data_IF_808852130592
#
_entry.id   IF_808852130592
#
_cell.length_a   1.000
_cell.length_b   1.000
_cell.length_c   1.000
_cell.angle_alpha   90.00
_cell.angle_beta   90.00
_cell.angle_gamma   90.00
#
_symmetry.space_group_name_H-M   'P 1'
#
loop_
_entity.id
_entity.type
_entity.pdbx_description
1 polymer ?
#
# COMPACT_ATOMS: atom_id res chain seq x y z
N UNK A 1 -11.71 17.94 -0.80
CA UNK A 1 -11.51 16.33 -0.39
C UNK A 1 -11.56 16.51 1.19
N UNK A 2 -12.64 15.87 1.43
CA UNK A 2 -12.63 15.51 3.03
C UNK A 2 -12.38 15.01 3.78
N UNK A 3 -12.48 15.01 5.04
CA UNK A 3 -11.54 14.51 5.92
C UNK A 3 -11.65 12.98 6.30
N UNK A 4 -13.11 12.99 5.90
CA UNK A 4 -13.18 11.60 5.64
C UNK A 4 -13.12 10.57 4.61
N UNK A 5 -13.46 11.56 3.36
CA UNK A 5 -13.29 10.79 1.94
C UNK A 5 -11.33 10.39 2.15
N UNK A 6 -10.40 10.92 2.76
CA UNK A 6 -8.69 11.05 2.78
C UNK A 6 -8.57 9.49 3.67
N UNK A 7 -9.25 9.92 4.61
CA UNK A 7 -9.44 8.41 5.87
C UNK A 7 -9.71 7.14 5.37
N UNK A 8 -11.17 7.71 4.34
CA UNK A 8 -11.59 5.94 3.95
C UNK A 8 -10.55 5.55 2.35
N UNK A 9 -10.05 6.47 2.03
CA UNK A 9 -8.67 5.97 1.10
C UNK A 9 -7.59 5.26 1.84
N UNK A 10 -6.88 6.14 2.70
CA UNK A 10 -5.94 5.53 3.47
C UNK A 10 -6.39 4.00 4.05
N UNK A 11 -7.75 3.92 3.99
CA UNK A 11 -8.33 2.40 5.10
C UNK A 11 -8.11 1.48 4.35
N UNK A 12 -8.48 1.67 2.50
CA UNK A 12 -8.83 0.68 1.68
C UNK A 12 -7.35 0.39 1.34
N UNK A 13 -6.42 1.70 0.99
CA UNK A 13 -5.13 1.01 0.82
C UNK A 13 -4.27 0.57 1.59
N UNK A 14 -4.31 0.78 2.86
CA UNK A 14 -4.07 -0.10 3.98
C UNK A 14 -4.85 -1.59 3.68
N UNK A 15 -5.90 -1.93 3.33
CA UNK A 15 -6.23 -3.25 3.03
C UNK A 15 -5.26 -3.88 1.98
N UNK A 16 -5.57 -2.96 0.81
CA UNK A 16 -5.09 -3.36 -0.23
C UNK A 16 -3.34 -3.95 -0.14
N UNK A 17 -2.51 -3.30 0.75
CA UNK A 17 -1.10 -3.13 1.24
C UNK A 17 -1.40 -4.52 1.58
N UNK A 18 -2.07 -5.07 3.21
CA UNK A 18 -1.75 -5.73 3.72
C UNK A 18 -1.97 -7.10 2.70
N UNK A 19 -2.92 -7.44 1.94
CA UNK A 19 -3.06 -8.47 0.91
C UNK A 19 -1.82 -8.61 0.04
N UNK A 20 -1.09 -7.05 -0.62
CA UNK A 20 0.62 -7.48 -1.35
C UNK A 20 1.27 -8.23 -0.55
N UNK A 21 1.37 -8.00 0.55
CA UNK A 21 2.11 -8.63 1.37
C UNK A 21 1.80 -10.04 1.76
N UNK A 22 0.77 -10.35 1.95
CA UNK A 22 0.33 -11.77 2.25
C UNK A 22 0.06 -12.38 0.26
N UNK A 23 0.35 -11.68 -0.17
CA UNK A 23 0.60 -12.25 -1.81
C UNK A 23 2.10 -12.72 -1.97
N UNK A 24 3.26 -11.94 -1.45
CA UNK A 24 4.08 -11.80 -1.59
C UNK A 24 4.91 -12.73 -0.79
N UNK A 25 4.44 -13.02 0.55
CA UNK A 25 4.68 -13.96 0.99
C UNK A 25 4.55 -15.80 0.66
N UNK A 26 3.89 -15.36 -0.51
CA UNK A 26 3.40 -16.92 -1.00
C UNK A 26 4.64 -16.95 -2.13
N UNK A 27 4.62 -15.57 -2.87
CA UNK A 27 5.91 -15.36 -4.14
C UNK A 27 7.00 -15.98 -3.70
N UNK A 28 7.36 -15.79 -2.55
CA UNK A 28 8.71 -16.24 -1.49
C UNK A 28 8.85 -17.83 -1.91
N UNK A 29 7.97 -17.81 -1.05
CA UNK A 29 7.43 -19.73 -1.21
C UNK A 29 7.59 -20.48 -2.79
N UNK A 30 6.98 -19.70 -3.65
CA UNK A 30 7.04 -20.29 -5.02
C UNK A 30 8.04 -20.36 -5.53
N UNK A 31 9.00 -19.11 -5.46
CA UNK A 31 10.63 -18.95 -5.94
C UNK A 31 10.45 -18.46 -7.29
N UNK A 32 9.56 -17.10 -7.32
CA UNK A 32 9.53 -15.76 -8.44
C UNK A 32 10.34 -14.92 -7.67
N UNK A 33 11.11 -14.61 -8.23
CA UNK A 33 11.89 -13.24 -7.20
C UNK A 33 11.27 -12.33 -8.39
N UNK A 34 11.55 -12.88 -9.30
CA UNK A 34 10.79 -11.04 -10.32
C UNK A 34 9.54 -10.39 -9.79
N UNK A 35 8.90 -11.38 -9.71
CA UNK A 35 7.55 -11.00 -8.88
C UNK A 35 7.55 -10.03 -7.68
N UNK A 36 8.69 -10.92 -7.37
CA UNK A 36 8.84 -10.26 -5.40
C UNK A 36 9.22 -8.88 -5.74
N UNK A 37 10.10 -8.81 -6.62
CA UNK A 37 11.04 -7.18 -6.69
C UNK A 37 9.70 -6.21 -7.04
N UNK A 38 8.93 -6.73 -8.09
CA UNK A 38 7.66 -5.30 -8.76
C UNK A 38 6.70 -5.84 -7.20
N UNK A 39 6.25 -6.54 -6.72
CA UNK A 39 5.77 -6.61 -5.48
C UNK A 39 6.06 -5.78 -4.26
N UNK A 40 7.53 -5.82 -3.93
CA UNK A 40 8.51 -4.70 -3.18
C UNK A 40 8.20 -2.99 -3.97
N UNK A 41 8.52 -2.70 -5.16
CA UNK A 41 8.06 -1.60 -5.85
C UNK A 41 6.41 -0.66 -5.10
N UNK A 42 5.70 -2.13 -5.68
CA UNK A 42 4.21 -2.03 -5.70
C UNK A 42 3.95 -1.38 -3.95
N UNK A 43 4.21 -1.89 -3.31
CA UNK A 43 4.49 -2.08 -1.55
C UNK A 43 4.95 -0.30 -1.11
N UNK A 44 6.69 -0.27 -1.69
CA UNK A 44 6.70 1.43 -1.86
C UNK A 44 6.03 2.45 -2.30
N UNK A 45 5.60 2.46 -3.06
CA UNK A 45 4.50 2.91 -3.96
C UNK A 45 3.10 3.19 -3.52
N UNK A 46 2.79 2.64 -2.65
CA UNK A 46 1.70 2.63 -1.54
C UNK A 46 2.10 3.09 -0.40
N UNK A 47 3.33 2.76 0.30
CA UNK A 47 3.91 3.76 1.03
C UNK A 47 3.74 5.56 1.28
N UNK A 48 4.07 5.84 -0.51
CA UNK A 48 4.47 6.98 -0.55
C UNK A 48 3.17 7.82 -0.81
N UNK A 49 1.63 6.68 -1.21
CA UNK A 49 0.78 7.39 -1.60
C UNK A 49 0.30 7.28 0.00
N UNK A 50 0.53 6.67 0.99
CA UNK A 50 -0.32 6.86 2.44
C UNK A 50 0.42 8.02 3.10
N UNK A 51 1.85 7.70 2.79
CA UNK A 51 2.52 9.65 3.26
C UNK A 51 1.87 10.85 2.96
N UNK A 52 1.57 10.80 1.57
CA UNK A 52 0.75 11.93 0.98
C UNK A 52 -0.55 11.93 1.45
N UNK A 53 -1.02 11.13 1.50
CA UNK A 53 -2.92 11.46 2.05
C UNK A 53 -2.76 11.75 3.67
N UNK A 54 -1.46 10.93 4.29
CA UNK A 54 -1.62 11.17 6.00
C UNK A 54 -1.34 12.76 5.66
N UNK A 55 -0.36 13.41 4.95
CA UNK A 55 -0.18 14.87 4.92
C UNK A 55 -1.37 15.63 4.49
N UNK A 56 -2.06 15.26 3.54
CA UNK A 56 -3.55 16.19 2.96
C UNK A 56 -4.11 15.97 4.12
N UNK A 57 -4.49 15.00 5.02
CA UNK A 57 -5.29 14.58 6.23
C UNK A 57 -5.07 15.81 7.85
N UNK A 58 -3.56 16.27 7.70
CA UNK A 58 -2.85 16.39 8.92
C UNK A 58 -2.90 18.09 8.16
N UNK A 59 -2.94 18.45 7.02
CA UNK A 59 -3.24 19.81 6.45
C UNK A 59 -4.51 20.33 6.37
N UNK A 60 -5.51 19.40 6.41
CA UNK A 60 -7.47 19.95 6.75
C UNK A 60 -7.52 20.41 8.42
#
# INVERSE_FOLDING_TARGET
MTSQQIKAQIAELKMDYIRLQGDMEKLESTGHPAMIEQAEQRLGNMELQLAELNKKLAAL
#
